data_IF_966083877389
#
_entry.id   IF_966083877389
#
_cell.length_a   1.000
_cell.length_b   1.000
_cell.length_c   1.000
_cell.angle_alpha   90.00
_cell.angle_beta   90.00
_cell.angle_gamma   90.00
#
_symmetry.space_group_name_H-M   'P 1'
#
loop_
_entity.id
_entity.type
_entity.pdbx_description
1 polymer ?
#
# COMPACT_ATOMS: atom_id res chain seq x y z
N UNK A 1 -18.28 -0.22 54.04
CA UNK A 1 -18.80 -0.51 52.82
C UNK A 1 -17.78 -0.17 51.86
N UNK A 2 -17.32 -0.43 51.40
CA UNK A 2 -16.29 -0.19 50.26
C UNK A 2 -16.66 -0.07 49.19
N UNK A 3 -17.13 0.88 47.74
CA UNK A 3 -17.90 0.44 47.13
C UNK A 3 -16.78 0.41 45.81
N UNK A 4 -17.05 -0.72 45.16
CA UNK A 4 -16.21 -1.56 44.40
C UNK A 4 -16.27 -0.57 42.63
N UNK A 5 -15.29 -0.24 41.95
CA UNK A 5 -14.78 -0.36 40.52
C UNK A 5 -15.83 0.85 39.89
N UNK A 6 -15.15 1.49 39.26
CA UNK A 6 -14.40 1.47 37.84
C UNK A 6 -14.67 0.72 36.72
N UNK A 7 -15.44 0.88 35.75
CA UNK A 7 -15.74 1.15 34.64
C UNK A 7 -15.29 2.35 33.80
N UNK A 8 -13.93 1.95 33.66
CA UNK A 8 -13.66 3.13 32.57
C UNK A 8 -13.47 2.45 31.23
N UNK A 9 -13.90 3.34 30.15
CA UNK A 9 -13.51 3.79 28.39
C UNK A 9 -13.71 2.30 28.13
N UNK A 10 -14.76 2.27 27.26
CA UNK A 10 -14.81 1.44 26.27
C UNK A 10 -13.82 1.99 24.95
N UNK A 11 -12.89 2.08 25.01
CA UNK A 11 -11.57 2.35 23.90
C UNK A 11 -11.98 1.56 22.79
N UNK A 12 -12.13 2.96 21.59
CA UNK A 12 -12.46 2.90 20.12
C UNK A 12 -11.00 1.72 19.27
N UNK A 13 -11.55 0.37 19.32
CA UNK A 13 -11.34 0.12 17.89
C UNK A 13 -11.34 -0.14 16.53
N UNK A 14 -10.67 1.59 16.24
CA UNK A 14 -10.46 1.95 15.29
C UNK A 14 -9.09 1.93 15.06
N UNK A 15 -8.91 1.03 14.29
CA UNK A 15 -7.13 0.79 13.95
C UNK A 15 -6.92 2.10 13.52
N UNK A 16 -6.39 2.96 13.51
CA UNK A 16 -6.44 4.59 12.63
C UNK A 16 -4.66 3.96 12.86
N UNK A 17 -4.58 2.88 12.06
CA UNK A 17 -3.49 2.74 11.32
C UNK A 17 -2.67 3.77 10.26
N UNK A 18 -1.77 4.82 10.76
CA UNK A 18 -1.14 5.81 10.16
C UNK A 18 -0.52 5.89 8.67
N UNK A 19 -1.09 6.61 8.04
CA UNK A 19 0.03 6.95 6.82
C UNK A 19 1.51 7.71 7.12
N UNK A 20 2.34 7.40 7.04
CA UNK A 20 3.98 8.00 7.12
C UNK A 20 3.84 8.76 5.69
N UNK A 21 4.26 9.96 5.68
CA UNK A 21 4.20 10.55 4.28
C UNK A 21 5.67 11.77 4.50
N UNK A 22 6.07 12.52 3.74
CA UNK A 22 7.01 13.81 3.53
C UNK A 22 5.71 14.43 2.08
N UNK A 23 5.21 16.02 2.75
CA UNK A 23 4.33 16.36 1.50
C UNK A 23 5.01 17.79 1.45
N UNK A 24 5.52 17.98 0.07
CA UNK A 24 5.82 19.57 -0.36
C UNK A 24 4.54 20.09 -1.34
N UNK A 25 4.94 21.37 -1.73
CA UNK A 25 3.85 21.63 -2.64
C UNK A 25 3.59 20.75 -3.77
N UNK A 26 4.55 20.00 -4.93
CA UNK A 26 4.49 19.32 -6.08
C UNK A 26 4.39 17.96 -5.30
N UNK A 27 4.54 17.28 -4.75
CA UNK A 27 4.62 15.92 -4.05
C UNK A 27 4.18 15.24 -2.70
N UNK A 28 3.88 14.08 -2.58
CA UNK A 28 3.12 13.56 -1.55
C UNK A 28 3.87 12.64 -1.63
N UNK A 29 5.08 11.68 -1.02
CA UNK A 29 5.84 10.74 -0.41
C UNK A 29 5.63 9.94 0.81
N UNK A 30 4.93 8.79 0.05
CA UNK A 30 4.68 7.49 1.12
C UNK A 30 5.76 6.84 1.25
N UNK A 31 6.10 6.92 2.30
CA UNK A 31 7.14 5.80 3.36
C UNK A 31 6.18 4.83 4.13
N UNK A 32 5.44 4.82 4.74
CA UNK A 32 4.72 3.65 4.89
C UNK A 32 2.98 3.97 4.73
N UNK A 33 2.61 3.10 4.34
CA UNK A 33 0.73 3.14 4.52
C UNK A 33 0.01 2.08 5.68
N UNK A 34 -0.74 2.54 6.42
CA UNK A 34 -1.20 0.81 7.44
C UNK A 34 -2.59 0.08 6.68
N UNK A 35 -2.97 0.97 5.63
CA UNK A 35 -4.57 1.04 5.59
C UNK A 35 -5.59 1.79 6.81
N UNK A 36 -6.82 1.22 6.28
CA UNK A 36 -8.15 1.78 7.82
C UNK A 36 -9.07 1.64 6.75
N UNK A 37 -9.90 2.56 7.53
CA UNK A 37 -10.88 2.89 6.32
C UNK A 37 -10.74 2.78 5.37
N UNK A 38 -11.70 2.54 3.88
CA UNK A 38 -11.33 2.87 2.59
C UNK A 38 -11.91 3.84 2.08
N UNK A 39 -12.92 4.85 2.92
CA UNK A 39 -13.57 6.34 1.95
C UNK A 39 -12.51 7.12 2.64
N UNK A 40 -12.00 7.51 4.29
CA UNK A 40 -11.31 8.11 4.45
C UNK A 40 -10.01 8.32 4.03
N UNK A 41 -9.37 7.07 3.37
CA UNK A 41 -8.43 6.46 2.71
C UNK A 41 -8.43 7.03 1.58
N UNK A 42 -9.76 6.80 0.66
CA UNK A 42 -9.44 7.29 -0.67
C UNK A 42 -9.50 8.97 -0.70
N UNK A 43 -10.24 9.57 -0.01
CA UNK A 43 -10.94 11.07 0.13
C UNK A 43 -9.25 11.48 0.19
N UNK A 44 -8.30 11.12 0.90
CA UNK A 44 -7.19 11.71 1.22
C UNK A 44 -6.46 11.24 -0.25
N UNK A 45 -6.17 11.02 -0.96
CA UNK A 45 -5.25 10.33 -1.68
C UNK A 45 -5.99 11.38 -3.11
N UNK A 46 -7.04 11.57 -3.21
CA UNK A 46 -8.62 12.32 -4.16
C UNK A 46 -7.98 13.55 -3.67
N UNK A 47 -7.90 14.23 -2.37
CA UNK A 47 -7.74 15.34 -2.32
C UNK A 47 -6.07 15.90 -2.33
N UNK A 48 -5.17 14.92 -2.26
CA UNK A 48 -3.56 15.02 -3.01
C UNK A 48 -3.79 15.50 -4.44
N UNK A 49 -4.50 14.11 -5.17
CA UNK A 49 -4.55 14.67 -6.25
C UNK A 49 -5.36 15.74 -6.99
N UNK A 50 -6.49 16.07 -6.32
CA UNK A 50 -6.77 17.46 -6.66
C UNK A 50 -5.74 18.93 -5.86
N UNK A 51 -5.18 18.96 -5.27
CA UNK A 51 -4.67 19.93 -4.99
C UNK A 51 -3.10 19.59 -6.42
N UNK A 52 -3.27 18.35 -7.09
CA UNK A 52 -2.20 18.76 -8.11
C UNK A 52 -1.00 18.02 -7.86
N UNK A 53 -0.74 17.49 -7.08
CA UNK A 53 0.61 16.85 -6.08
C UNK A 53 0.76 15.59 -6.77
N UNK A 54 1.98 15.07 -7.07
CA UNK A 54 2.57 13.91 -7.20
C UNK A 54 2.24 13.49 -6.09
N UNK A 55 1.76 11.36 -6.74
CA UNK A 55 2.06 10.75 -5.20
C UNK A 55 3.00 9.66 -5.86
N UNK A 56 4.12 9.79 -4.87
CA UNK A 56 5.89 8.92 -4.73
C UNK A 56 5.32 7.81 -3.50
N UNK A 57 5.39 6.76 -3.73
CA UNK A 57 4.88 5.21 -3.40
C UNK A 57 6.78 5.54 -3.13
N UNK A 58 7.36 5.12 -2.04
CA UNK A 58 8.89 4.94 -1.47
C UNK A 58 8.74 4.25 -0.41
N UNK A 59 7.62 3.26 0.14
CA UNK A 59 8.06 2.08 0.98
C UNK A 59 6.68 0.80 0.68
N UNK A 60 6.33 0.76 2.00
CA UNK A 60 5.34 -0.37 2.10
C UNK A 60 3.78 0.02 2.37
N UNK A 61 2.54 -0.01 1.82
CA UNK A 61 1.45 0.30 1.39
C UNK A 61 0.89 -1.14 1.62
N UNK A 62 -0.19 -0.96 2.31
CA UNK A 62 -1.16 -2.03 3.13
C UNK A 62 -2.46 -1.57 2.53
N UNK A 63 -3.01 -2.60 2.78
CA UNK A 63 -4.58 -2.44 2.51
C UNK A 63 -4.96 -1.54 1.39
N UNK A 64 -6.34 -0.31 2.69
CA UNK A 64 -6.92 0.17 2.05
C UNK A 64 -5.41 1.48 0.98
N UNK A 65 -4.73 1.61 1.88
CA UNK A 65 -3.59 2.31 1.35
C UNK A 65 -3.39 1.91 0.34
N UNK A 66 -2.71 0.75 -0.23
CA UNK A 66 -1.95 0.00 -1.02
C UNK A 66 -3.14 -0.07 -2.44
N UNK A 67 -4.58 0.24 -2.32
CA UNK A 67 -5.23 0.14 -3.43
C UNK A 67 -5.15 2.20 -3.55
N UNK A 68 -5.48 3.04 -2.62
CA UNK A 68 -5.65 4.43 -2.98
C UNK A 68 -4.20 4.91 -3.99
N UNK A 69 -2.51 4.46 -2.92
CA UNK A 69 -1.51 5.08 -3.83
C UNK A 69 -1.29 4.13 -4.70
N UNK A 70 -1.41 3.23 -5.41
CA UNK A 70 -1.28 2.45 -6.54
C UNK A 70 -2.21 2.82 -7.53
N UNK A 71 -3.52 3.16 -7.20
CA UNK A 71 -4.48 3.33 -8.00
C UNK A 71 -4.70 4.96 -8.38
N UNK A 72 -4.09 5.90 -7.96
CA UNK A 72 -4.29 7.22 -8.05
C UNK A 72 -3.03 7.24 -9.11
N UNK A 73 -4.37 8.53 -10.01
CA UNK A 73 -3.72 8.91 -11.70
C UNK A 73 -2.63 9.41 -12.10
N UNK A 74 -1.89 10.07 -10.94
CA UNK A 74 -0.86 10.42 -10.92
C UNK A 74 0.27 10.08 -9.84
N UNK A 75 0.27 8.91 -9.56
CA UNK A 75 0.94 7.84 -8.56
C UNK A 75 2.75 7.47 -9.48
N UNK A 76 3.60 7.40 -8.83
CA UNK A 76 4.61 6.07 -9.22
C UNK A 76 4.80 5.88 -8.29
N UNK A 77 5.95 4.81 -8.39
CA UNK A 77 6.74 3.92 -7.16
C UNK A 77 8.25 3.78 -7.58
N UNK A 78 8.53 3.59 -6.71
CA UNK A 78 9.83 3.73 -6.17
C UNK A 78 10.64 2.18 -5.92
N UNK A 79 12.25 2.10 -5.95
CA UNK A 79 12.87 0.89 -5.52
C UNK A 79 12.57 0.53 -4.43
N UNK A 80 11.66 0.95 -3.37
CA UNK A 80 11.37 0.94 -2.03
C UNK A 80 10.32 0.46 -1.80
N UNK A 81 9.11 0.52 -2.59
CA UNK A 81 7.95 0.37 -2.75
C UNK A 81 7.73 -1.04 -2.70
N UNK A 82 6.50 -1.34 -1.98
CA UNK A 82 6.20 -2.48 -2.01
C UNK A 82 4.30 -2.67 -1.81
N UNK A 83 4.03 -3.04 -2.56
CA UNK A 83 2.50 -3.00 -3.11
C UNK A 83 2.12 -4.21 -1.74
N UNK A 84 0.91 -3.95 -0.89
CA UNK A 84 0.81 -5.26 0.09
C UNK A 84 -0.72 -5.44 0.03
N UNK A 85 -1.43 -5.69 -0.87
CA UNK A 85 -2.87 -5.62 -0.86
C UNK A 85 -3.68 -6.97 -0.30
N UNK A 86 -4.74 -6.68 0.50
CA UNK A 86 -5.36 -7.80 0.86
C UNK A 86 -7.15 -7.69 0.58
N UNK A 87 -8.10 -8.75 0.92
CA UNK A 87 -9.35 -8.63 0.46
C UNK A 87 -9.94 -7.72 1.45
N UNK A 88 -10.97 -6.66 1.07
CA UNK A 88 -11.49 -5.90 1.76
C UNK A 88 -12.60 -6.69 3.10
N UNK A 89 -12.57 -6.01 4.39
CA UNK A 89 -13.23 -6.62 5.34
C UNK A 89 -13.93 -5.71 5.80
N UNK A 90 -15.26 -5.87 6.26
CA UNK A 90 -16.68 -5.27 7.62
C UNK A 90 -15.70 -5.27 9.01
N UNK A 91 -15.30 -4.21 9.57
CA UNK A 91 -14.46 -3.96 10.56
C UNK A 91 -12.94 -4.79 10.83
N UNK A 92 -12.44 -5.09 9.87
CA UNK A 92 -11.20 -6.09 10.39
C UNK A 92 -11.26 -7.49 10.46
N UNK A 93 -12.63 -8.16 10.27
CA UNK A 93 -13.52 -9.47 11.06
C UNK A 93 -14.23 -9.90 9.57
N UNK A 94 -15.13 -9.97 8.76
CA UNK A 94 -15.88 -10.36 8.23
C UNK A 94 -15.27 -10.17 6.99
N UNK A 95 -14.82 -10.73 5.53
CA UNK A 95 -14.66 -10.37 4.47
C UNK A 95 -15.86 -9.72 3.51
N UNK A 96 -15.86 -9.13 2.33
CA UNK A 96 -16.57 -7.95 2.04
C UNK A 96 -15.91 -8.23 0.50
N UNK A 97 -16.40 -9.08 -0.38
CA UNK A 97 -16.12 -9.21 -1.76
C UNK A 97 -16.62 -7.84 -2.35
N UNK A 98 -17.24 -6.90 -2.12
CA UNK A 98 -18.13 -5.73 -3.09
C UNK A 98 -17.47 -5.02 -2.51
N UNK A 99 -16.69 -4.71 -1.24
CA UNK A 99 -15.85 -3.88 -1.25
C UNK A 99 -14.26 -3.78 -2.04
N UNK A 100 -14.07 -5.50 -1.55
CA UNK A 100 -12.58 -5.93 -2.70
C UNK A 100 -12.91 -5.15 -3.92
N UNK A 101 -14.10 -5.67 -4.99
CA UNK A 101 -14.29 -5.20 -5.94
C UNK A 101 -14.53 -3.73 -6.48
N UNK A 102 -14.36 -2.93 -5.28
CA UNK A 102 -14.60 -1.52 -5.04
C UNK A 102 -13.19 -0.90 -5.19
N UNK A 103 -12.37 -1.39 -4.40
CA UNK A 103 -11.54 -1.20 -4.30
C UNK A 103 -9.73 -1.71 -5.14
N UNK A 104 -10.38 -2.61 -5.47
CA UNK A 104 -9.89 -3.28 -7.27
C UNK A 104 -10.18 -2.61 -7.80
N UNK A 105 -11.28 -2.20 -8.40
CA UNK A 105 -11.62 -1.28 -9.67
C UNK A 105 -10.87 -0.02 -9.91
N UNK A 106 -10.09 0.76 -8.91
CA UNK A 106 -8.98 1.70 -8.82
C UNK A 106 -7.66 1.38 -9.36
N UNK A 107 -7.42 -0.24 -8.93
CA UNK A 107 -5.91 -0.09 -9.65
C UNK A 107 -5.65 -0.09 -11.13
N UNK A 108 -4.64 0.10 -11.82
CA UNK A 108 -4.47 -0.08 -13.29
C UNK A 108 -4.93 -1.09 -13.77
N UNK A 109 -4.86 -1.85 -14.90
CA UNK A 109 -5.80 -3.12 -15.39
C UNK A 109 -4.58 -4.12 -14.69
N UNK A 110 -3.17 -3.86 -15.32
CA UNK A 110 -2.22 -5.03 -15.19
C UNK A 110 -2.16 -5.29 -13.69
N UNK A 111 -2.19 -4.17 -12.65
CA UNK A 111 -2.23 -4.59 -10.55
C UNK A 111 -3.53 -5.49 -10.32
N UNK A 112 -4.64 -4.65 -11.08
CA UNK A 112 -5.95 -5.16 -10.73
C UNK A 112 -6.22 -6.74 -11.23
N UNK A 113 -5.52 -7.11 -12.72
CA UNK A 113 -5.31 -8.05 -13.03
C UNK A 113 -4.70 -9.16 -12.10
N UNK A 114 -3.61 -9.11 -12.02
CA UNK A 114 -3.01 -9.57 -11.04
C UNK A 114 -3.39 -10.08 -9.72
N UNK A 115 -4.13 -8.68 -8.98
CA UNK A 115 -4.34 -9.12 -7.53
C UNK A 115 -5.94 -10.00 -7.87
N UNK A 116 -6.46 -9.90 -8.45
CA UNK A 116 -7.98 -10.78 -8.66
C UNK A 116 -8.05 -12.76 -8.95
N UNK A 117 -6.76 -12.47 -9.71
CA UNK A 117 -5.59 -13.80 -9.50
C UNK A 117 -4.91 -14.40 -8.35
N UNK A 118 -4.39 -13.59 -7.69
CA UNK A 118 -3.07 -13.90 -6.51
C UNK A 118 -4.42 -14.06 -5.09
N UNK A 119 -3.96 -15.48 -4.59
CA UNK A 119 -4.69 -15.05 -3.08
C UNK A 119 -5.21 -14.49 -2.33
N UNK A 120 -4.44 -13.38 -2.55
CA UNK A 120 -4.79 -11.72 -1.64
C UNK A 120 -6.45 -11.44 -1.95
N UNK A 121 -6.73 -11.97 -3.38
CA UNK A 121 -8.09 -11.30 -3.44
C UNK A 121 -8.96 -12.07 -2.62
N UNK A 122 -8.73 -13.26 -2.14
CA UNK A 122 -9.76 -13.83 -1.13
C UNK A 122 -9.38 -14.27 0.45
N UNK A 123 -8.08 -13.46 0.95
CA UNK A 123 -7.64 -13.22 2.16
C UNK A 123 -7.69 -12.20 2.38
N UNK A 124 -8.30 -12.26 3.41
CA UNK A 124 -8.41 -10.51 4.30
C UNK A 124 -7.48 -10.12 5.30
N UNK A 125 -6.89 -11.49 6.10
CA UNK A 125 -6.12 -11.52 6.89
C UNK A 125 -4.51 -11.13 6.82
N UNK A 126 -4.18 -12.22 5.66
CA UNK A 126 -2.71 -12.19 5.18
C UNK A 126 -3.17 -11.04 3.90
N UNK A 127 -2.01 -10.22 3.64
CA UNK A 127 -1.40 -9.46 2.33
C UNK A 127 -0.23 -9.82 1.88
N UNK A 128 -0.24 -9.65 0.32
CA UNK A 128 0.65 -9.90 -0.10
C UNK A 128 1.71 -8.92 0.08
N UNK A 129 3.13 -9.26 -0.65
CA UNK A 129 4.29 -8.40 -0.51
C UNK A 129 4.92 -8.19 -1.66
N UNK A 130 4.55 -7.40 -2.65
CA UNK A 130 4.73 -7.53 -4.14
C UNK A 130 5.92 -6.36 -3.59
N UNK A 131 6.89 -6.90 -4.18
CA UNK A 131 8.35 -6.01 -4.08
C UNK A 131 8.36 -5.03 -5.25
N UNK A 132 9.14 -4.33 -5.35
CA UNK A 132 10.03 -3.76 -6.65
C UNK A 132 10.22 -4.43 -7.59
N UNK A 133 10.84 -5.68 -7.66
CA UNK A 133 10.92 -6.04 -8.79
C UNK A 133 9.67 -7.25 -9.65
N UNK A 134 9.17 -7.37 -8.69
CA UNK A 134 7.33 -8.01 -9.45
C UNK A 134 6.39 -7.37 -9.57
N UNK A 135 6.39 -6.01 -8.74
CA UNK A 135 6.38 -4.64 -9.58
C UNK A 135 6.83 -4.40 -11.05
N UNK A 136 7.68 -4.19 -11.41
CA UNK A 136 8.07 -4.29 -12.61
C UNK A 136 7.64 -4.99 -13.51
N UNK A 137 7.46 -6.23 -13.28
CA UNK A 137 7.19 -7.64 -14.03
C UNK A 137 5.83 -7.10 -14.62
N UNK A 138 5.00 -6.21 -13.34
CA UNK A 138 3.40 -6.32 -13.11
C UNK A 138 3.03 -5.31 -14.08
N UNK A 139 3.16 -4.24 -13.41
CA UNK A 139 2.94 -2.83 -13.58
C UNK A 139 4.23 -1.94 -13.99
N UNK A 140 4.95 -1.90 -15.16
CA UNK A 140 5.96 -1.47 -15.78
C UNK A 140 6.23 -0.02 -15.27
N UNK A 141 5.08 0.34 -16.64
CA UNK A 141 4.82 1.95 -16.50
C UNK A 141 4.21 2.97 -15.10
N UNK A 142 4.32 2.07 -13.93
CA UNK A 142 4.00 2.79 -12.64
C UNK A 142 4.98 3.34 -12.19
N UNK A 143 6.51 3.01 -12.02
CA UNK A 143 7.56 2.92 -11.76
C UNK A 143 8.07 4.47 -12.04
N UNK A 144 8.74 4.89 -10.97
CA UNK A 144 9.13 6.57 -10.98
C UNK A 144 10.31 6.99 -12.46
N UNK A 145 11.23 5.57 -12.74
CA UNK A 145 12.47 5.63 -13.45
C UNK A 145 11.90 5.45 -14.97
N UNK A 146 12.90 5.97 -15.48
CA UNK A 146 12.10 6.32 -17.30
C UNK A 146 12.60 5.18 -17.90
N UNK A 147 13.91 4.29 -17.34
CA UNK A 147 13.87 3.28 -17.83
C UNK A 147 13.81 1.96 -16.32
N UNK A 148 12.55 1.04 -16.27
CA UNK A 148 12.00 0.37 -14.88
C UNK A 148 12.97 -0.76 -14.88
N UNK A 149 13.11 -1.32 -16.40
CA UNK A 149 13.77 -2.59 -16.07
C UNK A 149 15.26 -2.25 -15.91
N UNK A 150 15.89 -1.62 -16.15
CA UNK A 150 17.84 -0.82 -15.86
C UNK A 150 17.89 -0.54 -14.49
N UNK A 151 16.29 -0.17 -13.64
CA UNK A 151 16.35 0.23 -12.66
C UNK A 151 16.26 -1.02 -11.44
N UNK A 152 15.26 -1.98 -11.97
CA UNK A 152 15.03 -3.30 -11.55
C UNK A 152 16.81 -4.11 -11.64
N UNK A 153 17.27 -4.04 -12.31
CA UNK A 153 18.44 -5.06 -12.67
C UNK A 153 19.74 -4.48 -11.67
N UNK A 154 19.66 -2.84 -11.62
CA UNK A 154 20.44 -2.31 -11.21
C UNK A 154 20.21 -2.53 -9.21
N UNK A 155 18.77 -2.76 -8.83
CA UNK A 155 18.49 -2.68 -7.90
C UNK A 155 18.68 -4.36 -7.26
N UNK A 156 18.14 -5.37 -7.90
CA UNK A 156 18.54 -6.85 -8.27
C UNK A 156 19.99 -7.06 -7.93
N UNK A 157 21.16 -6.82 -8.61
CA UNK A 157 22.64 -6.39 -8.22
C UNK A 157 23.02 -6.24 -7.00
N UNK A 158 22.07 -4.78 -6.40
CA UNK A 158 22.58 -4.23 -4.90
C UNK A 158 22.16 -5.11 -3.95
N UNK A 159 20.85 -5.73 -4.19
CA UNK A 159 20.51 -6.51 -2.92
C UNK A 159 21.33 -7.81 -2.84
N UNK A 160 21.83 -8.25 -4.12
CA UNK A 160 22.56 -9.79 -3.91
C UNK A 160 23.86 -9.46 -3.42
N UNK A 161 24.61 -8.26 -3.71
CA UNK A 161 25.76 -7.57 -3.04
C UNK A 161 25.57 -7.47 -1.40
N UNK A 162 24.22 -7.06 -0.89
CA UNK A 162 23.98 -6.67 0.29
C UNK A 162 23.85 -7.88 1.40
N UNK A 163 23.43 -9.09 0.79
CA UNK A 163 23.48 -10.64 1.15
C UNK A 163 24.49 -11.29 1.16
N UNK A 164 25.15 -10.63 0.02
CA UNK A 164 27.01 -11.60 0.03
C UNK A 164 27.61 -11.23 1.47
N UNK A 165 27.35 -9.37 1.40
CA UNK A 165 28.08 -8.72 2.54
C UNK A 165 27.79 -9.03 3.93
N UNK A 166 26.19 -9.62 4.08
CA UNK A 166 26.26 -10.64 5.49
C UNK A 166 26.15 -11.40 5.35
N UNK A 167 26.02 -12.25 4.54
CA UNK A 167 27.08 -13.92 4.93
C UNK A 167 28.28 -13.69 5.37
N UNK A 168 29.59 -12.84 5.62
CA UNK A 168 30.73 -12.99 5.67
C UNK A 168 31.05 -12.00 7.19
N UNK A 169 29.33 -11.65 7.86
CA UNK A 169 29.54 -10.91 8.76
C UNK A 169 29.14 -11.90 10.07
#
# INVERSE_FOLDING_TARGET
MKKFVLLAIAGLLGACTSTAYNETPEEVRIAFGGGGLVYPIFDRYDAWQDQGKKIVIDGQVISADAFAAFGADNACYTENAVFSPHAASHLGLVRSQEYTEMVAARLPTELKEWFEHHHSYNDWIGFANVSFDLLVDIWPEGACADDPYAARDAWVAKQRQREAERAFR
#
